data_IF_359612279254
#
_entry.id   IF_359612279254
#
_cell.length_a   1.000
_cell.length_b   1.000
_cell.length_c   1.000
_cell.angle_alpha   90.00
_cell.angle_beta   90.00
_cell.angle_gamma   90.00
#
_symmetry.space_group_name_H-M   'P 1'
#
loop_
_entity.id
_entity.type
_entity.pdbx_description
1 polymer ?
#
# COMPACT_ATOMS: atom_id res chain seq x y z
N UNK A 1 -16.65 10.87 30.08
CA UNK A 1 -16.66 9.94 29.03
C UNK A 1 -16.52 10.33 27.50
N UNK A 2 -15.55 9.61 27.05
CA UNK A 2 -15.60 9.93 25.56
C UNK A 2 -16.61 8.92 24.53
N UNK A 3 -17.34 9.68 23.77
CA UNK A 3 -18.23 9.25 22.98
C UNK A 3 -17.07 8.67 22.21
N UNK A 4 -17.18 7.34 21.67
CA UNK A 4 -16.76 6.03 20.82
C UNK A 4 -17.55 6.22 19.80
N UNK A 5 -17.18 7.21 18.55
CA UNK A 5 -17.82 7.66 17.48
C UNK A 5 -18.20 6.32 16.84
N UNK A 6 -19.30 5.59 16.57
CA UNK A 6 -19.59 4.34 15.81
C UNK A 6 -19.30 4.72 14.23
N UNK A 7 -18.44 4.54 13.70
CA UNK A 7 -17.80 4.59 12.22
C UNK A 7 -18.95 3.58 11.85
N UNK A 8 -19.33 3.73 10.80
CA UNK A 8 -20.24 2.49 9.85
C UNK A 8 -19.10 1.61 9.62
N UNK A 9 -19.00 0.38 9.42
CA UNK A 9 -18.78 -0.76 8.76
C UNK A 9 -18.50 -0.13 7.17
N UNK A 10 -16.67 -0.15 6.78
CA UNK A 10 -16.37 -0.10 5.77
C UNK A 10 -16.35 -0.59 4.51
N UNK A 11 -17.11 -0.62 3.38
CA UNK A 11 -18.01 -1.94 2.60
C UNK A 11 -17.21 -1.15 1.37
N UNK A 12 -16.36 -2.13 0.78
CA UNK A 12 -15.62 -1.58 -0.43
C UNK A 12 -16.92 -1.11 -1.79
N UNK A 13 -17.09 -0.71 -2.95
CA UNK A 13 -17.46 -0.84 -4.09
C UNK A 13 -16.71 -2.07 -4.69
N UNK A 14 -17.86 -3.34 -5.21
CA UNK A 14 -17.16 -4.27 -6.03
C UNK A 14 -17.14 -3.63 -7.70
N UNK A 15 -16.63 -4.28 -8.54
CA UNK A 15 -16.50 -3.98 -10.00
C UNK A 15 -17.60 -3.75 -10.55
N UNK A 16 -18.73 -4.52 -9.54
CA UNK A 16 -20.69 -3.84 -10.93
C UNK A 16 -20.66 -2.88 -10.61
N UNK A 17 -20.44 -2.56 -9.05
CA UNK A 17 -21.29 -1.39 -8.52
C UNK A 17 -20.46 -0.46 -9.39
N UNK A 18 -19.34 -0.37 -8.81
CA UNK A 18 -18.71 0.31 -9.86
C UNK A 18 -18.26 1.03 -11.18
N UNK A 19 -18.55 0.17 -12.04
CA UNK A 19 -18.99 -0.06 -13.29
C UNK A 19 -20.52 1.34 -13.27
N UNK A 20 -21.59 0.60 -12.45
CA UNK A 20 -23.00 1.44 -12.15
C UNK A 20 -22.95 2.62 -11.58
N UNK A 21 -21.84 3.04 -10.74
CA UNK A 21 -21.54 4.32 -10.21
C UNK A 21 -21.33 5.35 -11.11
N UNK A 22 -20.67 4.69 -12.55
CA UNK A 22 -20.07 5.66 -13.67
C UNK A 22 -21.56 5.57 -14.60
N UNK A 23 -21.76 4.50 -14.69
CA UNK A 23 -23.29 4.54 -15.91
C UNK A 23 -24.02 5.13 -15.79
N UNK A 24 -24.46 4.98 -14.51
CA UNK A 24 -26.12 5.36 -14.31
C UNK A 24 -25.78 7.40 -14.30
N UNK A 25 -24.72 7.88 -13.66
CA UNK A 25 -24.26 9.34 -13.68
C UNK A 25 -24.32 9.94 -15.56
N UNK A 26 -23.16 8.91 -16.53
CA UNK A 26 -23.14 8.89 -17.44
C UNK A 26 -25.00 9.31 -18.43
N UNK A 27 -26.01 8.20 -18.08
CA UNK A 27 -27.14 8.20 -18.20
C UNK A 27 -27.82 9.37 -17.70
N UNK A 28 -27.85 10.25 -17.31
CA UNK A 28 -28.44 11.57 -16.82
C UNK A 28 -28.71 11.53 -15.18
N UNK A 29 -28.56 10.39 -14.60
CA UNK A 29 -28.74 9.82 -13.31
C UNK A 29 -28.05 10.82 -12.09
N UNK A 30 -28.93 11.60 -11.12
CA UNK A 30 -28.41 12.03 -10.17
C UNK A 30 -27.59 11.34 -9.38
N UNK A 31 -26.43 12.17 -8.52
CA UNK A 31 -25.85 11.21 -7.47
C UNK A 31 -26.40 10.94 -6.12
N UNK A 32 -27.28 11.50 -5.97
CA UNK A 32 -28.50 10.89 -4.83
C UNK A 32 -29.92 9.84 -5.29
N UNK A 33 -29.95 9.90 -6.76
CA UNK A 33 -31.20 8.82 -7.55
C UNK A 33 -29.91 7.41 -7.49
N UNK A 34 -28.66 7.91 -8.39
CA UNK A 34 -27.51 6.36 -8.43
C UNK A 34 -27.57 5.89 -5.99
N UNK A 35 -26.81 6.71 -5.85
CA UNK A 35 -26.65 6.14 -4.23
C UNK A 35 -28.01 5.44 -4.07
N UNK A 36 -29.02 6.18 -3.87
CA UNK A 36 -30.40 5.04 -3.29
C UNK A 36 -30.22 3.67 -4.34
N UNK A 37 -30.31 3.92 -5.78
CA UNK A 37 -30.40 2.47 -6.11
C UNK A 37 -29.14 1.39 -6.11
N UNK A 38 -27.71 1.92 -5.75
CA UNK A 38 -26.45 0.83 -5.69
C UNK A 38 -26.36 0.74 -3.98
N UNK A 39 -27.70 1.56 -2.53
CA UNK A 39 -27.77 1.04 -1.51
C UNK A 39 -26.25 2.06 -0.87
N UNK A 40 -26.02 3.26 -1.35
CA UNK A 40 -24.80 3.80 -1.10
C UNK A 40 -24.99 5.40 -1.16
N UNK A 41 -23.90 6.01 -0.07
CA UNK A 41 -24.05 7.50 -0.12
C UNK A 41 -23.80 7.85 -1.47
N UNK A 42 -24.41 9.34 -1.73
CA UNK A 42 -23.86 10.24 -2.49
C UNK A 42 -22.85 10.56 -2.74
N UNK A 43 -21.94 10.62 -1.81
CA UNK A 43 -20.70 11.07 -1.55
C UNK A 43 -19.68 10.12 -2.28
N UNK A 44 -20.04 8.95 -1.89
CA UNK A 44 -19.70 7.90 -2.95
C UNK A 44 -19.37 7.70 -4.29
N UNK A 45 -20.98 7.87 -4.81
CA UNK A 45 -20.63 7.87 -6.46
C UNK A 45 -19.90 9.19 -6.51
N UNK A 46 -20.43 10.64 -5.91
CA UNK A 46 -19.30 11.56 -6.74
C UNK A 46 -17.95 11.54 -6.31
N UNK A 47 -17.23 10.50 -5.37
CA UNK A 47 -15.85 10.45 -5.18
C UNK A 47 -15.40 9.31 -6.43
N UNK A 48 -16.52 8.89 -6.75
CA UNK A 48 -16.05 7.71 -7.76
C UNK A 48 -16.00 8.15 -9.03
N UNK A 49 -17.13 9.23 -9.25
CA UNK A 49 -17.49 9.86 -11.01
C UNK A 49 -16.45 10.57 -11.12
N UNK A 50 -15.24 11.71 -9.86
CA UNK A 50 -14.93 12.64 -10.25
C UNK A 50 -13.31 11.66 -10.13
N UNK A 51 -13.52 10.48 -9.45
CA UNK A 51 -11.98 10.11 -9.87
C UNK A 51 -11.51 9.06 -11.58
N UNK A 52 -12.61 8.70 -12.07
CA UNK A 52 -13.64 8.22 -12.98
C UNK A 52 -13.17 9.20 -14.24
N UNK A 53 -13.46 10.56 -13.96
CA UNK A 53 -13.53 11.61 -15.17
C UNK A 53 -12.34 11.96 -15.76
N UNK A 54 -11.08 12.00 -15.22
CA UNK A 54 -9.71 12.00 -15.67
C UNK A 54 -9.02 10.79 -16.46
N UNK A 55 -9.29 9.25 -15.18
CA UNK A 55 -8.55 8.24 -15.68
C UNK A 55 -9.36 7.43 -15.88
N UNK A 56 -10.89 7.46 -16.57
CA UNK A 56 -11.29 6.73 -17.43
C UNK A 56 -11.63 5.36 -16.48
N UNK A 57 -11.81 5.10 -15.61
CA UNK A 57 -11.01 4.13 -14.66
C UNK A 57 -11.84 3.84 -13.67
N UNK A 58 -12.89 2.89 -13.53
CA UNK A 58 -13.49 2.34 -12.13
C UNK A 58 -12.82 1.49 -11.65
N UNK A 59 -11.86 0.94 -11.44
CA UNK A 59 -10.77 0.52 -10.64
C UNK A 59 -10.14 1.55 -9.63
N UNK A 60 -10.26 0.77 -8.73
CA UNK A 60 -9.20 1.59 -7.34
C UNK A 60 -7.78 1.77 -7.67
N UNK A 61 -7.03 3.15 -7.53
CA UNK A 61 -5.74 2.87 -7.35
C UNK A 61 -5.05 2.26 -6.28
N UNK A 62 -4.09 1.58 -6.83
CA UNK A 62 -3.57 0.78 -5.36
C UNK A 62 -2.69 1.90 -4.63
N UNK A 63 -2.93 1.14 -3.57
CA UNK A 63 -2.12 2.31 -2.29
C UNK A 63 -0.42 1.82 -2.55
N UNK A 64 0.45 3.35 -2.08
CA UNK A 64 1.58 3.01 -1.87
C UNK A 64 2.35 2.16 -1.09
N UNK A 65 1.56 1.71 -0.23
CA UNK A 65 1.39 0.62 1.26
C UNK A 65 2.20 1.42 2.10
N UNK A 66 2.96 0.94 3.22
CA UNK A 66 3.67 1.29 4.59
C UNK A 66 4.95 2.10 3.68
N UNK A 67 5.73 3.12 4.11
CA UNK A 67 6.05 3.58 3.15
C UNK A 67 7.67 2.93 4.35
N UNK A 68 8.89 2.38 3.74
CA UNK A 68 10.12 1.92 3.87
C UNK A 68 10.53 2.61 5.14
N UNK A 69 10.99 1.32 5.84
CA UNK A 69 12.03 1.96 7.03
C UNK A 69 13.22 1.97 6.60
N UNK A 70 13.93 1.85 5.10
CA UNK A 70 15.44 2.08 4.65
C UNK A 70 14.95 2.58 3.53
N UNK A 71 15.63 3.31 2.86
CA UNK A 71 16.28 3.96 1.73
C UNK A 71 17.11 2.69 0.55
N UNK A 72 17.16 3.55 -0.52
CA UNK A 72 17.97 3.20 -1.34
C UNK A 72 19.16 2.72 -1.65
N UNK A 73 19.70 3.83 -0.43
CA UNK A 73 21.47 3.70 -0.26
C UNK A 73 21.47 2.33 0.94
N UNK A 74 20.97 2.53 1.91
CA UNK A 74 20.82 1.27 3.28
C UNK A 74 20.70 0.29 2.18
N UNK A 75 20.05 -0.30 1.42
CA UNK A 75 19.66 -1.47 0.99
C UNK A 75 20.92 -1.74 -0.25
N UNK A 76 21.23 -0.74 -0.77
CA UNK A 76 22.85 -1.26 -1.09
C UNK A 76 24.12 -1.41 -0.61
N UNK A 77 24.04 -1.01 0.30
CA UNK A 77 24.84 -0.96 1.82
C UNK A 77 24.80 -2.84 1.99
N UNK A 78 23.32 -3.35 2.60
CA UNK A 78 23.05 -4.06 2.86
C UNK A 78 23.51 -5.64 2.23
N UNK A 79 23.23 -5.29 0.57
CA UNK A 79 23.48 -6.17 -0.68
C UNK A 79 25.28 -6.16 -0.60
N UNK A 80 25.73 -4.91 -0.20
CA UNK A 80 27.13 -5.30 -0.61
C UNK A 80 28.12 -6.07 0.43
N UNK A 81 27.22 -6.14 1.62
CA UNK A 81 28.23 -6.71 2.87
C UNK A 81 27.99 -8.27 2.37
N UNK A 82 26.88 -8.53 1.94
CA UNK A 82 26.92 -9.56 1.70
C UNK A 82 27.64 -10.33 0.33
N UNK A 83 27.46 -9.53 -0.62
CA UNK A 83 28.23 -9.76 -1.67
C UNK A 83 29.64 -9.94 -1.28
N UNK A 84 30.70 -8.76 -0.17
CA UNK A 84 31.71 -9.02 -0.10
C UNK A 84 32.28 -9.57 0.37
N UNK A 85 31.27 -10.45 1.48
CA UNK A 85 31.73 -11.13 2.77
C UNK A 85 30.54 -12.22 2.43
N UNK A 86 30.22 -13.38 1.76
CA UNK A 86 29.13 -15.17 1.30
C UNK A 86 29.13 -15.19 3.09
N UNK A 87 29.44 -15.44 4.11
CA UNK A 87 29.21 -15.56 5.51
C UNK A 87 28.55 -15.37 6.41
N UNK A 88 28.22 -14.27 6.34
CA UNK A 88 27.86 -13.33 7.21
C UNK A 88 26.27 -12.99 7.90
N UNK A 89 26.79 -13.03 9.15
CA UNK A 89 24.77 -13.15 9.61
C UNK A 89 24.10 -11.81 9.99
N UNK A 90 22.81 -11.93 9.96
CA UNK A 90 21.53 -10.79 10.39
C UNK A 90 21.99 -10.03 10.99
N UNK A 91 22.88 -10.61 12.07
CA UNK A 91 22.89 -9.47 13.41
C UNK A 91 24.51 -8.93 13.39
N UNK A 92 25.32 -9.30 12.52
CA UNK A 92 26.54 -9.10 12.12
C UNK A 92 26.10 -7.85 11.04
N UNK A 93 25.65 -8.30 10.00
CA UNK A 93 24.70 -6.70 8.98
C UNK A 93 24.76 -6.00 9.34
N UNK A 94 23.29 -6.06 10.74
CA UNK A 94 23.05 -5.23 11.67
C UNK A 94 24.02 -4.17 12.33
N UNK A 95 24.60 -4.98 12.85
CA UNK A 95 25.95 -4.25 13.39
C UNK A 95 26.49 -3.31 12.71
N UNK A 96 26.87 -3.85 11.66
CA UNK A 96 27.72 -3.49 10.86
C UNK A 96 27.05 -1.53 10.32
N UNK A 97 25.94 -1.95 9.64
CA UNK A 97 25.42 -0.84 9.82
C UNK A 97 24.51 0.10 10.01
N UNK A 98 24.72 -0.23 11.35
CA UNK A 98 24.24 0.47 12.47
C UNK A 98 25.55 1.68 12.87
N UNK A 99 26.54 1.55 12.44
CA UNK A 99 27.92 2.45 12.29
C UNK A 99 27.16 3.54 11.80
N UNK A 100 27.33 3.66 10.42
CA UNK A 100 26.79 4.27 9.47
C UNK A 100 25.37 4.81 8.99
N UNK A 101 24.45 4.24 9.57
CA UNK A 101 23.25 4.50 8.99
C UNK A 101 22.03 4.08 10.73
N UNK A 102 20.64 4.47 10.10
CA UNK A 102 19.58 3.99 11.57
C UNK A 102 19.86 3.15 11.70
N UNK A 103 19.90 2.35 12.64
CA UNK A 103 19.79 0.70 13.29
C UNK A 103 18.34 0.32 12.50
N UNK A 104 18.80 -1.16 11.60
CA UNK A 104 17.67 -1.43 11.07
C UNK A 104 17.39 -2.93 11.54
N UNK A 105 16.02 -3.39 11.44
CA UNK A 105 15.84 -4.80 12.16
C UNK A 105 16.18 -5.69 11.52
N UNK A 106 16.68 -6.95 11.88
CA UNK A 106 16.80 -7.88 11.30
C UNK A 106 15.99 -8.71 10.23
N UNK A 107 14.87 -8.60 10.33
CA UNK A 107 13.63 -8.94 9.90
C UNK A 107 13.53 -8.04 8.43
N UNK A 108 14.01 -6.85 8.54
CA UNK A 108 13.81 -5.59 7.31
C UNK A 108 15.07 -6.08 6.43
N UNK A 109 16.51 -6.26 6.96
CA UNK A 109 18.01 -6.52 6.50
C UNK A 109 17.68 -8.16 5.30
N UNK A 110 16.85 -8.81 6.11
CA UNK A 110 16.64 -10.58 5.65
C UNK A 110 15.54 -10.51 4.11
N UNK A 111 14.72 -9.59 4.52
CA UNK A 111 13.63 -8.75 3.47
C UNK A 111 14.34 -8.17 2.22
N UNK A 112 15.35 -7.01 2.32
CA UNK A 112 16.25 -6.26 1.76
C UNK A 112 17.21 -7.66 1.10
N UNK A 113 17.80 -8.45 1.82
CA UNK A 113 18.42 -9.79 0.86
C UNK A 113 17.39 -10.52 0.06
N UNK A 114 16.38 -10.80 0.30
CA UNK A 114 15.63 -11.70 -0.17
C UNK A 114 14.89 -11.07 -1.64
N UNK A 115 14.62 -9.39 -1.58
CA UNK A 115 14.49 -8.38 -2.53
C UNK A 115 15.43 -8.57 -2.95
N UNK A 116 16.81 -8.50 -2.77
CA UNK A 116 18.22 -8.35 -3.97
C UNK A 116 18.79 -9.80 -4.34
N UNK A 117 17.73 -10.71 -4.19
CA UNK A 117 18.03 -12.12 -4.96
C UNK A 117 19.31 -12.86 -3.79
N UNK A 118 19.51 -12.70 -2.70
CA UNK A 118 19.92 -13.45 -2.14
C UNK A 118 19.54 -14.35 -0.84
N UNK A 119 19.44 -15.37 -0.73
CA UNK A 119 19.03 -16.54 0.37
C UNK A 119 19.87 -16.65 1.41
N UNK A 120 19.36 -15.53 2.43
CA UNK A 120 20.39 -16.00 3.74
C UNK A 120 19.63 -17.49 4.26
N UNK A 121 20.85 -18.55 4.38
CA UNK A 121 20.68 -19.17 4.75
C UNK A 121 21.22 -19.33 6.37
N UNK A 122 20.21 -19.99 7.28
CA UNK A 122 20.40 -19.36 8.77
C UNK A 122 19.48 -18.70 9.56
N UNK A 123 18.84 -19.41 10.47
CA UNK A 123 17.80 -18.20 11.66
C UNK A 123 18.87 -19.01 12.17
#
# INVERSE_FOLDING_TARGET
MLLRRYRRPYRQLNDFESGRVVGLPEAGWSYPTTGRHLQRTDTTVQRCWQQWLPQRNCRRNEGSGRPRSTNARQDRMIVRQVRTTQTVSLSTIQRNTATFMTSVVQSTISRRLSEGGYAHRGL
#
